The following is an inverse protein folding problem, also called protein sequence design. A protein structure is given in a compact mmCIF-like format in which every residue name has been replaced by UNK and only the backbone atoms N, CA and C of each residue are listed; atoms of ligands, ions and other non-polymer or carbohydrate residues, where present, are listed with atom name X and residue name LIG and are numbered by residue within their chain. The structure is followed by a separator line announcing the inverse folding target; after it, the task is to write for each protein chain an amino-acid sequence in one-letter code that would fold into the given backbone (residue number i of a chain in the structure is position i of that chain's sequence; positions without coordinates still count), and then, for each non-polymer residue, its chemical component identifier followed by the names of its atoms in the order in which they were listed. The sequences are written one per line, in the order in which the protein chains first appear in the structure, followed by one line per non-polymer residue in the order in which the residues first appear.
data_IF_344461990368
#
_entry.id   IF_344461990368
#
_cell.length_a   1.000
_cell.length_b   1.000
_cell.length_c   1.000
_cell.angle_alpha   90.00
_cell.angle_beta   90.00
_cell.angle_gamma   90.00
#
_symmetry.space_group_name_H-M   'P 1'
#
loop_
_entity.id
_entity.type
_entity.pdbx_description
1 polymer ?
#
# COMPACT_ATOMS: atom_id res chain seq x y z
N UNK A 1 4.55 7.08 28.83
CA UNK A 1 5.31 7.44 27.61
C UNK A 1 5.01 6.34 26.42
N UNK A 2 4.30 5.37 26.60
CA UNK A 2 4.23 4.42 25.55
C UNK A 2 2.20 4.91 24.72
N UNK A 3 1.84 5.02 25.87
CA UNK A 3 0.37 5.68 25.47
C UNK A 3 0.48 6.95 24.99
N UNK A 4 1.15 7.84 25.27
CA UNK A 4 1.29 9.28 24.56
C UNK A 4 2.13 9.62 23.20
N UNK A 5 2.99 8.69 22.95
CA UNK A 5 2.90 8.14 21.55
C UNK A 5 2.15 7.78 20.57
N UNK A 6 1.22 6.91 21.40
CA UNK A 6 0.41 6.14 20.35
C UNK A 6 -1.00 7.27 20.09
N UNK A 7 -1.10 7.86 21.13
CA UNK A 7 -2.31 9.39 21.04
C UNK A 7 -1.98 10.22 20.16
N UNK A 8 0.04 10.56 20.02
CA UNK A 8 0.39 11.64 19.05
C UNK A 8 0.30 11.17 17.58
N UNK A 9 0.75 9.52 17.40
CA UNK A 9 -0.21 9.44 16.00
C UNK A 9 -0.73 9.20 15.78
N UNK A 10 -2.14 8.57 16.59
CA UNK A 10 -3.51 8.81 15.85
C UNK A 10 -4.24 10.21 15.89
N UNK A 11 -3.65 11.38 16.44
CA UNK A 11 -4.20 13.21 16.41
C UNK A 11 -3.16 13.08 15.06
N UNK A 12 -2.22 12.80 14.89
CA UNK A 12 -1.99 12.87 13.86
C UNK A 12 -2.10 12.53 12.21
N UNK A 13 -2.76 11.26 12.50
CA UNK A 13 -3.29 10.58 11.25
C UNK A 13 -4.60 11.27 10.70
N UNK A 14 -5.51 11.68 12.27
CA UNK A 14 -6.85 12.17 12.10
C UNK A 14 -6.23 14.06 11.58
N UNK A 15 -5.41 14.51 12.62
CA UNK A 15 -5.51 15.91 11.55
C UNK A 15 -4.21 15.48 9.94
N UNK A 16 -3.87 14.86 9.81
CA UNK A 16 -3.36 14.68 8.57
C UNK A 16 -4.38 14.38 7.71
N UNK A 17 -5.55 13.41 7.37
CA UNK A 17 -6.59 13.22 6.83
C UNK A 17 -7.13 14.24 6.60
N UNK A 18 -7.56 15.28 8.03
CA UNK A 18 -8.63 16.83 7.47
C UNK A 18 -7.89 17.74 6.65
N UNK A 19 -6.33 17.51 6.38
CA UNK A 19 -5.89 18.60 6.10
C UNK A 19 -5.74 17.99 4.37
N UNK A 20 -5.33 16.48 4.17
CA UNK A 20 -5.97 16.26 2.77
C UNK A 20 -7.55 16.54 2.62
N UNK A 21 -8.29 16.39 3.01
CA UNK A 21 -9.81 16.51 2.84
C UNK A 21 -10.12 18.17 2.76
N UNK A 22 -9.06 19.19 3.70
CA UNK A 22 -9.53 20.62 3.32
C UNK A 22 -8.56 21.12 2.22
N UNK A 23 -7.21 20.77 1.93
CA UNK A 23 -6.55 21.17 1.06
C UNK A 23 -6.65 20.30 -0.48
N UNK A 24 -5.99 18.99 -0.23
CA UNK A 24 -5.87 17.86 -1.35
C UNK A 24 -4.37 18.32 -1.45
N UNK A 25 -4.02 17.57 -2.43
CA UNK A 25 -2.25 17.33 -3.09
C UNK A 25 -1.61 19.03 -3.04
N UNK A 26 -0.89 19.50 -2.95
CA UNK A 26 -0.40 20.62 -3.32
C UNK A 26 0.03 20.57 -4.55
N UNK A 27 -0.04 22.05 -5.06
CA UNK A 27 -0.14 22.07 -6.93
C UNK A 27 1.08 22.58 -7.59
N UNK A 28 2.46 22.83 -6.36
CA UNK A 28 3.56 22.78 -6.07
C UNK A 28 4.42 22.24 -5.52
N UNK A 29 5.75 21.53 -5.83
CA UNK A 29 6.38 20.83 -4.39
C UNK A 29 5.88 19.61 -4.01
N UNK A 30 4.90 19.29 -4.64
CA UNK A 30 4.58 17.78 -3.60
C UNK A 30 5.86 17.22 -3.16
N UNK A 31 5.72 16.69 -2.18
CA UNK A 31 6.81 15.82 -1.29
C UNK A 31 6.65 14.45 -2.34
N UNK A 32 5.93 13.71 -2.79
CA UNK A 32 5.68 12.15 -3.61
C UNK A 32 6.38 12.39 -4.89
N UNK A 33 5.94 14.07 -5.97
CA UNK A 33 6.48 14.61 -7.02
C UNK A 33 8.27 14.93 -6.56
N UNK A 34 9.12 15.23 -5.57
CA UNK A 34 10.03 15.55 -5.66
C UNK A 34 10.86 13.76 -5.53
N UNK A 35 10.09 12.90 -4.39
CA UNK A 35 10.67 11.87 -4.47
C UNK A 35 10.89 11.27 -5.55
N UNK A 36 9.92 11.24 -6.59
CA UNK A 36 9.74 10.47 -7.67
C UNK A 36 11.10 11.31 -8.54
N UNK A 37 11.02 12.40 -8.62
CA UNK A 37 12.24 12.89 -9.42
C UNK A 37 13.83 12.35 -8.71
N UNK A 38 13.63 12.33 -7.72
CA UNK A 38 14.83 11.86 -7.05
C UNK A 38 15.33 10.07 -7.30
N UNK A 39 13.95 9.56 -7.17
CA UNK A 39 13.93 8.31 -7.65
C UNK A 39 14.62 7.77 -9.32
N UNK A 40 13.91 8.71 -10.10
CA UNK A 40 14.38 8.66 -11.60
C UNK A 40 15.52 9.24 -11.73
N UNK A 41 15.98 9.92 -10.80
CA UNK A 41 17.52 10.18 -10.67
C UNK A 41 18.35 9.06 -10.89
N UNK A 42 18.10 8.36 -9.87
CA UNK A 42 18.77 7.20 -9.13
C UNK A 42 18.63 6.06 -9.97
N UNK A 43 17.19 5.93 -10.77
CA UNK A 43 17.31 4.58 -11.41
C UNK A 43 18.08 4.86 -12.85
N UNK A 44 18.17 6.39 -13.50
CA UNK A 44 19.26 6.64 -14.63
C UNK A 44 21.02 5.92 -14.11
N UNK A 45 21.26 6.15 -12.94
CA UNK A 45 22.17 5.35 -12.29
C UNK A 45 22.52 4.14 -12.28
N UNK A 46 21.27 3.64 -11.49
CA UNK A 46 21.09 1.68 -11.58
C UNK A 46 21.19 1.00 -12.47
N UNK A 47 20.37 1.90 -13.49
CA UNK A 47 19.32 0.84 -14.46
C UNK A 47 20.22 -0.26 -14.90
N UNK A 48 19.96 -1.60 -14.75
CA UNK A 48 20.41 -2.55 -15.59
C UNK A 48 19.01 -3.54 -15.31
N UNK A 49 18.81 -4.09 -17.05
CA UNK A 49 17.68 -5.37 -16.76
C UNK A 49 17.73 -6.43 -16.45
N UNK A 50 18.01 -6.30 -15.12
CA UNK A 50 17.95 -7.34 -13.83
C UNK A 50 17.60 -6.90 -13.09
N UNK A 51 17.38 -8.24 -12.11
CA UNK A 51 16.40 -7.98 -11.18
C UNK A 51 17.33 -7.80 -9.69
N UNK A 52 18.37 -7.72 -9.66
CA UNK A 52 19.29 -7.34 -8.74
C UNK A 52 19.91 -5.81 -8.65
N UNK A 53 19.91 -5.02 -9.89
CA UNK A 53 19.62 -3.85 -9.91
C UNK A 53 18.52 -3.18 -9.35
N UNK A 54 17.26 -3.70 -9.92
CA UNK A 54 15.45 -3.29 -9.31
C UNK A 54 15.95 -3.45 -7.70
N UNK A 55 16.38 -4.56 -7.17
CA UNK A 55 16.14 -4.89 -5.67
C UNK A 55 17.30 -3.60 -4.64
N UNK A 56 18.20 -3.50 -5.47
CA UNK A 56 18.97 -2.12 -4.99
C UNK A 56 18.30 -1.04 -4.99
N UNK A 57 18.26 -0.59 -6.04
CA UNK A 57 17.28 0.98 -6.38
C UNK A 57 16.00 0.50 -5.06
N UNK A 58 15.24 -0.40 -5.23
CA UNK A 58 14.08 -0.65 -3.99
C UNK A 58 14.44 -0.24 -2.73
N UNK A 59 15.81 -1.21 -2.63
CA UNK A 59 15.30 -0.83 -1.17
C UNK A 59 16.63 0.38 -0.75
N UNK A 60 16.74 1.02 -1.46
CA UNK A 60 17.49 2.29 -1.51
C UNK A 60 16.38 3.60 -1.14
N UNK A 61 15.61 3.13 -2.21
CA UNK A 61 14.61 4.74 -2.60
C UNK A 61 13.52 4.10 -1.64
N UNK A 62 13.35 2.92 -0.93
CA UNK A 62 12.08 2.85 -0.18
C UNK A 62 13.07 2.75 1.49
N UNK A 63 14.10 2.47 2.15
CA UNK A 63 14.88 2.48 2.77
C UNK A 63 15.24 4.19 3.48
N UNK A 64 15.43 4.51 2.34
CA UNK A 64 15.58 6.20 2.68
C UNK A 64 15.08 7.26 3.57
N UNK A 65 13.40 6.91 3.09
CA UNK A 65 11.97 6.98 3.61
C UNK A 65 11.76 7.23 4.90
N UNK A 66 11.80 5.68 5.24
CA UNK A 66 11.65 4.79 6.50
C UNK A 66 12.36 4.71 7.32
N UNK A 67 13.87 5.10 6.68
CA UNK A 67 14.91 5.68 8.24
C UNK A 67 14.91 7.08 8.51
N UNK A 68 14.48 8.17 7.86
CA UNK A 68 14.21 9.44 8.11
C UNK A 68 12.88 8.98 8.77
N UNK A 69 11.77 8.97 8.74
CA UNK A 69 10.71 7.98 9.54
C UNK A 69 10.40 7.79 10.54
N UNK A 70 12.06 6.58 10.79
CA UNK A 70 12.24 6.03 12.37
C UNK A 70 13.43 7.07 12.78
N UNK A 71 14.13 7.95 12.19
CA UNK A 71 14.63 8.86 12.88
C UNK A 71 14.10 10.32 13.48
N UNK A 72 13.38 10.63 12.22
CA UNK A 72 12.09 11.33 13.07
C UNK A 72 11.52 11.16 14.50
N UNK A 73 10.74 9.47 14.22
CA UNK A 73 10.21 9.33 14.92
C UNK A 73 11.31 8.71 16.65
N UNK A 74 12.29 8.81 16.93
CA UNK A 74 13.11 8.14 18.11
C UNK A 74 13.58 9.89 18.47
N UNK A 75 13.48 11.24 17.70
CA UNK A 75 13.89 12.52 17.98
C UNK A 75 12.81 13.13 18.47
N UNK A 76 11.34 12.43 18.03
CA UNK A 76 10.18 13.30 18.73
C UNK A 76 9.81 12.17 19.80
N UNK A 77 10.37 11.34 20.65
CA UNK A 77 9.77 10.47 21.38
C UNK A 77 9.21 11.12 23.06
N UNK A 78 9.74 12.61 22.74
CA UNK A 78 9.73 12.68 24.37
C UNK A 78 9.12 13.74 24.23
N UNK A 79 7.97 14.25 22.95
CA UNK A 79 7.43 15.59 22.26
C UNK A 79 6.63 15.21 21.68
N UNK A 80 5.38 14.85 22.20
CA UNK A 80 4.34 14.53 21.54
C UNK A 80 3.29 15.38 20.48
N UNK A 81 3.37 16.25 20.97
CA UNK A 81 3.01 17.76 19.90
C UNK A 81 3.86 18.06 18.58
N UNK A 82 5.19 17.73 18.81
CA UNK A 82 6.10 17.87 17.36
C UNK A 82 5.68 16.34 16.46
N UNK A 83 5.84 14.94 17.72
CA UNK A 83 5.75 13.82 16.85
C UNK A 83 4.01 14.19 16.15
N UNK A 84 2.75 14.40 16.41
CA UNK A 84 1.69 14.57 16.20
C UNK A 84 1.40 15.23 15.04
N UNK A 85 2.11 16.56 15.25
CA UNK A 85 2.57 17.24 13.99
C UNK A 85 2.91 16.91 12.85
N UNK A 86 4.65 16.07 13.01
CA UNK A 86 5.09 15.18 11.83
C UNK A 86 4.91 14.01 11.06
N UNK A 87 3.44 13.71 12.10
CA UNK A 87 2.38 12.47 11.77
C UNK A 87 1.81 13.07 10.61
N UNK A 88 0.87 14.60 11.13
CA UNK A 88 0.04 14.94 10.32
C UNK A 88 0.56 15.76 8.74
N UNK A 89 1.85 15.89 9.47
CA UNK A 89 2.56 16.52 7.50
C UNK A 89 2.66 15.18 6.70
N UNK A 90 3.14 14.26 7.40
CA UNK A 90 3.50 12.83 6.73
C UNK A 90 2.42 12.21 5.89
N UNK A 91 1.33 12.26 6.90
CA UNK A 91 0.05 11.83 6.35
C UNK A 91 -0.66 12.21 5.30
N UNK A 92 -0.48 13.57 5.54
CA UNK A 92 -0.95 14.50 4.38
C UNK A 92 -0.62 14.70 3.56
N UNK A 93 0.75 14.41 3.13
CA UNK A 93 2.07 14.41 2.47
C UNK A 93 1.51 12.86 1.58
N UNK A 94 1.35 11.35 2.25
CA UNK A 94 1.17 10.71 1.12
C UNK A 94 -0.31 9.94 0.77
N UNK A 95 -1.46 10.70 1.32
CA UNK A 95 -2.77 10.70 1.37
C UNK A 95 -3.11 11.45 -0.30
N UNK A 96 -3.98 11.07 -1.06
CA UNK A 96 -4.56 11.54 -2.05
C UNK A 96 -6.40 11.68 -2.33
N UNK A 97 -6.84 11.16 -1.18
CA UNK A 97 -8.18 11.01 -1.16
C UNK A 97 -9.20 11.96 -1.65
N UNK A 98 -8.57 13.26 -1.49
CA UNK A 98 -9.50 14.19 -2.15
C UNK A 98 -9.16 14.63 -3.43
N UNK A 99 -8.16 14.08 -3.46
CA UNK A 99 -7.83 14.52 -5.38
C UNK A 99 -8.67 13.36 -6.06
N UNK A 100 -8.38 11.96 -5.32
CA UNK A 100 -8.94 11.16 -6.30
C UNK A 100 -10.57 11.40 -6.46
N UNK A 101 -11.21 11.98 -5.42
CA UNK A 101 -12.55 11.73 -5.54
C UNK A 101 -12.90 13.33 -6.16
N UNK A 102 -12.26 14.31 -6.34
CA UNK A 102 -12.30 15.21 -7.12
C UNK A 102 -12.48 15.08 -8.68
N UNK A 103 -10.83 14.37 -8.95
CA UNK A 103 -10.92 13.78 -10.69
C UNK A 103 -12.44 12.52 -10.86
N UNK A 104 -12.62 11.25 -9.89
CA UNK A 104 -13.74 11.09 -10.47
C UNK A 104 -15.66 11.98 -10.47
N UNK A 105 -15.54 13.08 -9.41
CA UNK A 105 -16.68 13.93 -9.74
C UNK A 105 -16.67 14.53 -10.86
N UNK A 106 -15.09 15.23 -11.54
CA UNK A 106 -15.26 15.85 -12.45
C UNK A 106 -15.16 15.46 -13.72
N UNK A 107 -14.72 14.22 -14.30
CA UNK A 107 -14.79 13.04 -14.89
C UNK A 107 -16.77 12.96 -15.20
N UNK A 108 -17.18 12.69 -13.79
CA UNK A 108 -18.92 12.32 -14.06
C UNK A 108 -19.48 13.70 -14.53
N UNK A 109 -19.31 14.60 -14.20
CA UNK A 109 -19.69 16.15 -15.03
C UNK A 109 -19.41 16.16 -16.19
N UNK A 110 -17.88 15.78 -16.99
CA UNK A 110 -17.67 15.71 -18.50
C UNK A 110 -18.44 14.41 -19.34
N UNK A 111 -19.03 13.78 -18.66
CA UNK A 111 -19.59 12.53 -19.08
C UNK A 111 -21.00 13.32 -19.24
N UNK A 112 -21.56 12.84 -18.37
CA UNK A 112 -22.92 13.75 -17.56
C UNK A 112 -23.36 15.49 -19.04
N UNK A 113 -22.51 15.90 -19.66
CA UNK A 113 -22.30 16.76 -20.51
C UNK A 113 -21.95 16.85 -21.67
N UNK A 114 -21.62 15.03 -22.34
CA UNK A 114 -21.05 14.58 -23.61
C UNK A 114 -19.49 15.21 -23.90
N UNK A 115 -18.89 15.84 -22.58
CA UNK A 115 -17.51 16.32 -23.62
C UNK A 115 -16.48 15.28 -22.58
N UNK A 116 -16.86 14.34 -24.34
CA UNK A 116 -15.60 13.37 -24.47
C UNK A 116 -14.26 13.78 -24.44
N UNK A 117 -13.57 14.80 -25.03
CA UNK A 117 -12.73 15.11 -25.56
C UNK A 117 -11.78 15.61 -24.07
N UNK A 118 -12.77 16.45 -23.24
CA UNK A 118 -12.30 16.58 -21.93
C UNK A 118 -12.30 15.87 -20.74
N UNK A 119 -12.94 14.72 -21.04
CA UNK A 119 -12.79 13.19 -20.07
C UNK A 119 -11.54 12.33 -20.37
N UNK A 120 -11.44 12.50 -22.08
CA UNK A 120 -9.82 11.78 -22.53
C UNK A 120 -8.39 12.35 -21.88
N UNK A 121 -8.96 14.05 -21.83
CA UNK A 121 -8.12 14.52 -21.25
C UNK A 121 -7.66 14.18 -19.89
N UNK A 122 -8.18 14.22 -18.96
CA UNK A 122 -8.70 13.52 -17.58
C UNK A 122 -8.02 12.29 -17.42
N UNK A 123 -8.43 11.54 -18.03
CA UNK A 123 -8.44 9.76 -17.95
C UNK A 123 -6.98 9.85 -17.61
N UNK A 124 -5.52 10.36 -18.12
CA UNK A 124 -4.35 10.26 -17.73
C UNK A 124 -4.12 10.94 -16.16
N UNK A 125 -4.95 11.31 -15.55
CA UNK A 125 -4.29 11.53 -14.58
C UNK A 125 -4.99 10.48 -13.40
N UNK A 126 -5.66 9.01 -13.67
CA UNK A 126 -6.13 8.02 -13.22
C UNK A 126 -5.92 6.83 -13.44
N UNK A 127 -5.21 6.93 -14.75
CA UNK A 127 -4.35 5.56 -14.81
C UNK A 127 -3.47 6.06 -16.41
N UNK A 128 -2.69 4.94 -16.60
CA UNK A 128 -2.00 4.98 -17.56
C UNK A 128 -2.29 4.40 -18.90
N UNK A 129 -3.79 4.18 -19.59
CA UNK A 129 -4.42 3.64 -20.26
C UNK A 129 -4.23 4.94 -21.56
N UNK A 130 -4.28 4.28 -23.01
CA UNK A 130 -4.37 5.26 -23.69
C UNK A 130 -6.28 5.57 -23.89
N UNK A 131 -6.40 7.05 -23.53
CA UNK A 131 -7.83 7.05 -23.62
C UNK A 131 -8.24 7.89 -25.01
N UNK A 132 -7.75 7.40 -26.23
CA UNK A 132 -8.05 8.05 -27.65
C UNK A 132 -8.88 7.53 -28.24
N UNK A 133 -8.91 5.93 -28.15
CA UNK A 133 -9.72 5.30 -28.22
C UNK A 133 -11.19 4.88 -27.98
N UNK A 134 -11.39 5.28 -26.07
CA UNK A 134 -12.27 4.83 -25.59
C UNK A 134 -13.48 6.03 -25.19
N UNK A 135 -14.86 5.08 -25.26
CA UNK A 135 -16.25 5.73 -25.54
C UNK A 135 -16.74 5.93 -24.15
N UNK A 136 -17.76 6.28 -23.84
CA UNK A 136 -18.25 7.25 -22.50
C UNK A 136 -18.60 5.79 -21.78
N UNK A 137 -18.78 4.94 -21.76
CA UNK A 137 -18.57 3.36 -20.83
C UNK A 137 -17.08 3.12 -20.79
N UNK A 138 -16.50 2.87 -21.36
CA UNK A 138 -15.20 2.75 -20.80
C UNK A 138 -14.40 3.77 -20.24
N UNK A 139 -14.61 4.53 -20.32
CA UNK A 139 -13.81 5.76 -19.62
C UNK A 139 -14.72 5.83 -18.24
N UNK A 140 -15.80 5.87 -18.54
CA UNK A 140 -16.98 5.41 -16.90
C UNK A 140 -16.07 4.27 -16.33
N UNK A 141 -15.77 3.19 -16.67
CA UNK A 141 -15.28 1.62 -16.74
C UNK A 141 -13.88 2.22 -15.92
N UNK A 142 -12.92 2.45 -16.66
CA UNK A 142 -11.50 3.22 -16.27
C UNK A 142 -11.30 3.66 -14.83
N UNK A 143 -12.55 4.94 -14.84
CA UNK A 143 -12.32 5.74 -13.84
C UNK A 143 -12.61 4.92 -12.39
N UNK A 144 -14.09 3.92 -12.36
CA UNK A 144 -14.54 3.15 -11.19
C UNK A 144 -13.31 2.48 -11.16
N UNK A 145 -12.83 1.79 -11.74
CA UNK A 145 -11.67 0.70 -11.37
C UNK A 145 -10.26 1.70 -11.05
N UNK A 146 -10.04 2.52 -11.36
CA UNK A 146 -8.95 4.12 -10.69
C UNK A 146 -9.16 3.82 -9.11
N UNK A 147 -10.60 4.54 -9.35
CA UNK A 147 -11.22 5.00 -7.97
C UNK A 147 -11.49 3.88 -6.92
N UNK A 148 -11.92 2.53 -7.14
CA UNK A 148 -11.56 1.11 -6.51
C UNK A 148 -10.12 0.92 -6.12
N UNK A 149 -9.00 0.97 -7.15
CA UNK A 149 -8.03 0.63 -6.31
C UNK A 149 -7.60 1.43 -6.02
N UNK A 150 -7.35 3.13 -6.11
CA UNK A 150 -6.61 4.06 -5.77
C UNK A 150 -7.28 4.35 -4.00
N UNK A 151 -8.67 4.13 -4.03
CA UNK A 151 -8.88 4.05 -2.80
C UNK A 151 -7.77 3.12 -1.56
N UNK A 152 -7.90 1.66 -1.77
CA UNK A 152 -6.79 1.12 -1.21
C UNK A 152 -5.73 2.02 -1.01
N UNK A 153 -5.17 1.94 -2.50
CA UNK A 153 -3.15 2.66 -2.20
C UNK A 153 -3.09 3.91 -2.13
N UNK A 154 -3.90 5.47 -1.76
CA UNK A 154 -4.14 6.38 -1.80
C UNK A 154 -4.52 6.76 -0.61
N UNK A 155 -5.08 5.65 0.00
CA UNK A 155 -6.46 6.18 1.35
C UNK A 155 -5.62 5.05 2.18
N UNK A 156 -6.57 3.75 2.51
CA UNK A 156 -6.38 2.84 2.94
C UNK A 156 -4.96 2.04 3.30
N UNK A 157 -4.26 1.94 2.68
CA UNK A 157 -2.97 0.95 2.82
C UNK A 157 -1.76 2.30 3.91
N UNK A 158 -2.01 3.57 3.31
CA UNK A 158 -0.96 4.25 4.17
C UNK A 158 -1.91 4.51 5.51
N UNK A 159 -3.01 5.00 5.79
CA UNK A 159 -3.67 4.95 6.76
C UNK A 159 -3.07 3.40 7.96
N UNK A 160 -3.48 2.39 7.08
CA UNK A 160 -3.06 0.73 8.04
C UNK A 160 -1.47 0.89 8.10
N UNK A 161 -0.98 1.25 7.62
CA UNK A 161 0.60 1.21 7.66
C UNK A 161 1.30 2.65 8.48
N UNK A 162 0.10 3.48 8.25
CA UNK A 162 0.79 4.56 9.91
C UNK A 162 -0.11 4.14 10.92
N UNK A 163 -0.86 3.55 11.01
CA UNK A 163 -1.32 2.42 12.48
C UNK A 163 -0.74 1.52 12.74
N UNK A 164 0.02 0.76 11.90
CA UNK A 164 0.58 -0.40 12.17
C UNK A 164 2.29 0.16 12.65
N UNK A 165 2.96 1.44 11.67
CA UNK A 165 4.08 1.99 12.22
C UNK A 165 4.79 3.32 12.06
N UNK A 166 3.48 4.46 12.75
CA UNK A 166 3.61 5.28 12.53
C UNK A 166 4.13 6.11 11.10
N UNK A 167 4.83 7.12 11.54
CA UNK A 167 5.56 7.58 10.12
C UNK A 167 6.75 6.79 9.27
N UNK A 168 7.50 6.23 9.87
CA UNK A 168 8.03 4.84 8.79
C UNK A 168 7.33 4.10 8.07
N UNK A 169 6.02 3.85 8.46
CA UNK A 169 4.94 2.89 7.73
C UNK A 169 4.27 3.90 6.56
N UNK A 170 3.90 5.12 6.81
CA UNK A 170 3.47 6.26 6.25
C UNK A 170 4.28 6.64 4.95
N UNK A 171 5.89 6.68 5.05
CA UNK A 171 6.47 7.30 3.74
C UNK A 171 6.77 6.21 3.20
N UNK A 172 6.90 5.06 3.97
CA UNK A 172 7.55 3.63 3.70
C UNK A 172 6.81 3.00 2.39
N UNK A 173 5.44 3.17 2.85
CA UNK A 173 4.72 2.51 2.28
C UNK A 173 4.32 3.23 0.49
N UNK A 174 4.58 4.91 1.00
CA UNK A 174 3.83 5.90 0.07
C UNK A 174 5.19 5.67 -1.04
N UNK A 175 6.83 5.71 -0.92
CA UNK A 175 7.84 5.38 -1.37
C UNK A 175 7.61 3.86 -2.47
N UNK A 176 7.18 2.74 -1.55
CA UNK A 176 7.16 1.80 -2.36
C UNK A 176 6.23 1.84 -3.58
N UNK A 177 4.34 2.05 -2.97
CA UNK A 177 3.95 2.63 -4.09
C UNK A 177 3.80 3.91 -5.49
N UNK A 178 5.03 4.16 -5.22
CA UNK A 178 5.45 5.32 -5.77
C UNK A 178 6.34 4.76 -6.80
N UNK A 179 7.43 3.77 -6.36
CA UNK A 179 8.11 3.29 -7.07
C UNK A 179 7.39 1.67 -7.79
N UNK A 180 6.33 1.64 -7.43
CA UNK A 180 5.51 0.34 -8.32
C UNK A 180 5.01 1.30 -9.47
N UNK A 181 4.13 2.42 -9.45
CA UNK A 181 3.73 3.55 -10.24
C UNK A 181 5.22 3.79 -11.55
N UNK A 182 6.17 4.14 -10.83
CA UNK A 182 7.30 4.72 -12.10
C UNK A 182 7.76 3.60 -12.89
N UNK A 183 8.06 2.21 -12.20
CA UNK A 183 8.77 1.30 -12.59
C UNK A 183 8.56 -0.65 -12.44
N UNK A 184 7.08 0.08 -12.20
CA UNK A 184 6.34 -1.61 -11.74
C UNK A 184 5.88 -2.23 -13.16
N UNK A 185 5.90 -1.44 -14.04
CA UNK A 185 5.26 -1.68 -15.51
C UNK A 185 5.88 -2.92 -16.39
N UNK A 186 5.28 -3.94 -16.91
CA UNK A 186 5.48 -5.25 -17.50
C UNK A 186 5.85 -4.41 -18.99
N UNK A 187 6.65 -3.24 -19.01
CA UNK A 187 7.19 -3.29 -20.48
C UNK A 187 8.67 -4.09 -20.51
N UNK A 188 9.19 -3.78 -21.83
CA UNK A 188 10.54 -4.08 -22.29
C UNK A 188 11.80 -3.60 -21.47
N UNK A 189 11.59 -2.42 -20.85
CA UNK A 189 12.36 -1.54 -20.19
C UNK A 189 12.62 -2.70 -18.62
N UNK A 190 11.41 -2.29 -18.43
CA UNK A 190 11.21 -2.61 -16.33
C UNK A 190 10.91 -3.98 -16.36
N UNK A 191 10.49 -5.00 -17.12
CA UNK A 191 9.95 -6.55 -16.80
C UNK A 191 11.14 -7.12 -16.05
N UNK A 192 12.32 -7.07 -15.70
CA UNK A 192 13.05 -7.45 -14.79
C UNK A 192 13.45 -6.19 -13.73
N UNK A 193 14.31 -5.33 -14.05
CA UNK A 193 14.43 -3.84 -12.90
C UNK A 193 12.94 -3.76 -12.10
N UNK A 194 12.28 -3.63 -12.80
CA UNK A 194 10.76 -3.09 -11.82
C UNK A 194 10.32 -4.04 -10.81
N UNK A 195 10.41 -5.66 -11.19
CA UNK A 195 9.63 -7.13 -10.40
C UNK A 195 10.16 -5.82 -9.35
N UNK A 196 10.68 -6.05 -8.11
CA UNK A 196 11.45 -5.87 -6.79
C UNK A 196 10.34 -4.93 -6.34
N UNK A 197 10.24 -3.52 -7.11
CA UNK A 197 9.50 -2.46 -6.64
C UNK A 197 8.08 -3.43 -6.77
N UNK A 198 7.66 -3.91 -7.82
CA UNK A 198 6.30 -4.49 -8.10
C UNK A 198 5.69 -5.45 -6.98
N UNK A 199 6.87 -6.25 -6.51
CA UNK A 199 6.13 -7.37 -5.47
C UNK A 199 6.56 -7.07 -4.37
N UNK A 200 7.29 -6.00 -3.95
CA UNK A 200 7.03 -4.86 -2.56
C UNK A 200 5.74 -4.18 -2.16
N UNK A 201 5.67 -3.78 -3.47
CA UNK A 201 3.98 -3.06 -3.57
C UNK A 201 2.56 -4.20 -3.15
N UNK A 202 2.46 -5.27 -3.92
CA UNK A 202 2.29 -6.23 -3.83
C UNK A 202 1.98 -6.94 -2.40
N UNK A 203 3.05 -6.98 -1.76
CA UNK A 203 2.67 -7.28 -0.69
C UNK A 203 2.67 -6.83 0.30
N UNK A 204 2.88 -5.17 0.22
CA UNK A 204 2.27 -4.42 1.34
C UNK A 204 1.14 -3.75 0.99
N UNK A 205 0.06 -3.92 -0.06
CA UNK A 205 -0.95 -3.91 -0.14
C UNK A 205 -2.30 -5.26 -0.37
N UNK A 206 -1.40 -6.18 0.04
CA UNK A 206 -2.28 -7.45 0.52
C UNK A 206 -3.49 -7.28 1.68
N UNK A 207 -2.99 -6.84 2.81
CA UNK A 207 -3.96 -6.51 3.99
C UNK A 207 -4.83 -5.30 3.87
N UNK A 208 -4.05 -4.16 3.03
CA UNK A 208 -4.83 -2.97 3.10
C UNK A 208 -6.19 -3.31 1.53
N UNK A 209 -5.74 -4.25 0.84
CA UNK A 209 -7.02 -4.57 -0.37
C UNK A 209 -7.58 -4.71 -0.24
N UNK A 210 -7.94 -5.53 0.78
CA UNK A 210 -8.42 -6.67 1.47
C UNK A 210 -9.83 -5.90 2.44
N UNK A 211 -9.01 -5.26 3.21
CA UNK A 211 -9.64 -4.53 4.02
C UNK A 211 -10.82 -3.08 3.30
N UNK A 212 -10.15 -2.59 2.01
CA UNK A 212 -10.70 -1.75 1.14
C UNK A 212 -11.82 -2.50 0.88
N UNK A 213 -11.72 -3.68 0.06
CA UNK A 213 -12.83 -4.61 0.00
C UNK A 213 -13.96 -4.65 0.59
N UNK A 214 -13.88 -5.37 1.52
CA UNK A 214 -14.93 -5.30 3.00
C UNK A 214 -15.13 -4.13 3.42
N UNK A 215 -14.65 -3.08 3.48
CA UNK A 215 -14.92 -1.66 3.52
C UNK A 215 -16.13 -1.10 2.56
N UNK A 216 -15.68 -1.68 0.92
CA UNK A 216 -16.27 -1.07 0.04
C UNK A 216 -17.95 -1.97 0.03
N UNK A 217 -17.79 -3.15 0.64
CA UNK A 217 -19.33 -4.09 0.85
C UNK A 217 -20.35 -3.68 1.96
N UNK A 218 -19.14 -3.07 3.09
CA UNK A 218 -19.97 -3.00 3.95
C UNK A 218 -20.70 -1.58 3.99
N UNK A 219 -19.81 -0.89 3.16
CA UNK A 219 -20.64 0.49 2.95
C UNK A 219 -21.35 0.62 1.68
N UNK A 220 -21.73 -0.32 0.86
CA UNK A 220 -21.99 -0.13 -0.38
C UNK A 220 -23.26 0.75 -0.08
N UNK A 221 -24.51 0.32 0.54
CA UNK A 221 -25.44 1.99 1.03
C UNK A 221 -25.66 2.92 1.04
N UNK A 222 -23.84 3.48 1.40
CA UNK A 222 -23.44 5.15 0.90
C UNK A 222 -23.92 5.16 -0.26
N UNK A 223 -23.38 4.35 -1.16
CA UNK A 223 -23.40 4.51 -2.78
C UNK A 223 -24.46 4.39 -3.35
N UNK A 224 -25.91 4.43 -2.48
CA UNK A 224 -27.20 3.65 -3.03
C UNK A 224 -26.80 2.00 -4.05
N UNK A 225 -26.15 1.74 -3.56
CA UNK A 225 -25.43 0.12 -3.90
C UNK A 225 -26.38 -1.16 -3.03
N UNK A 226 -26.20 -2.11 -3.32
CA UNK A 226 -26.47 -3.02 -2.66
C UNK A 226 -25.43 -3.92 -1.96
N UNK A 227 -25.19 -4.12 -0.76
CA UNK A 227 -24.54 -5.12 0.29
C UNK A 227 -24.46 -6.38 0.21
N UNK A 228 -25.38 -6.97 -0.58
CA UNK A 228 -26.06 -8.72 -0.60
C UNK A 228 -24.59 -8.73 -1.42
N UNK A 229 -25.71 -7.72 -2.56
CA UNK A 229 -24.80 -8.39 -4.22
C UNK A 229 -22.89 -7.50 -3.96
N UNK A 230 -22.79 -6.65 -3.52
CA UNK A 230 -21.52 -6.43 -3.45
C UNK A 230 -21.01 -6.92 -2.70
N UNK A 231 -21.00 -8.35 -1.77
CA UNK A 231 -20.67 -9.44 -1.16
C UNK A 231 -20.12 -10.74 -1.88
N UNK A 232 -21.69 -10.84 -2.74
CA UNK A 232 -22.04 -11.94 -3.65
C UNK A 232 -20.54 -12.12 -4.86
N UNK A 233 -20.41 -10.52 -5.27
CA UNK A 233 -19.56 -10.31 -6.69
C UNK A 233 -18.58 -10.24 -5.93
N UNK A 234 -17.80 -10.05 -4.58
CA UNK A 234 -16.55 -9.88 -3.90
C UNK A 234 -16.26 -10.98 -4.04
N UNK A 235 -17.29 -11.68 -3.36
CA UNK A 235 -16.58 -13.55 -2.91
C UNK A 235 -16.74 -13.97 -4.15
N UNK A 236 -17.30 -13.95 -5.36
CA UNK A 236 -16.91 -15.02 -6.65
C UNK A 236 -15.86 -14.73 -7.45
N UNK A 237 -15.54 -13.05 -7.30
CA UNK A 237 -14.49 -12.49 -8.41
C UNK A 237 -13.36 -11.56 -7.98
N UNK A 238 -13.00 -11.64 -6.47
CA UNK A 238 -12.14 -11.09 -6.22
C UNK A 238 -10.64 -11.97 -6.99
N UNK A 239 -10.51 -12.74 -6.93
CA UNK A 239 -9.53 -13.73 -7.47
C UNK A 239 -9.11 -13.57 -8.88
N UNK A 240 -9.98 -12.85 -9.31
CA UNK A 240 -10.07 -12.50 -11.17
C UNK A 240 -9.83 -11.71 -11.35
N UNK A 241 -8.19 -11.46 -10.86
CA UNK A 241 -7.51 -9.99 -11.48
C UNK A 241 -5.72 -10.87 -11.68
N UNK A 242 -5.75 -10.21 -12.38
CA UNK A 242 -3.76 -10.14 -12.45
C UNK A 242 -2.86 -9.96 -11.58
N UNK A 243 -3.35 -8.82 -10.89
CA UNK A 243 -2.95 -7.82 -9.39
C UNK A 243 -3.82 -9.02 -8.20
N UNK A 244 -3.20 -9.28 -7.02
CA UNK A 244 -3.36 -10.10 -6.15
C UNK A 244 -4.66 -9.09 -4.97
N UNK A 245 -4.13 -7.52 -5.21
CA UNK A 245 -4.95 -6.89 -5.03
C UNK A 245 -5.93 -6.10 -5.59
N UNK A 246 -5.53 -5.69 -6.60
CA UNK A 246 -7.08 -4.93 -7.33
C UNK A 246 -8.39 -5.60 -7.36
N UNK A 247 -8.00 -6.88 -7.69
CA UNK A 247 -9.27 -7.59 -7.78
C UNK A 247 -10.21 -7.36 -6.97
N UNK A 248 -9.62 -7.07 -5.31
CA UNK A 248 -10.51 -6.89 -4.22
C UNK A 248 -11.06 -6.36 -4.47
N UNK A 249 -10.41 -5.03 -4.42
CA UNK A 249 -10.95 -3.31 -4.71
C UNK A 249 -12.47 -3.31 -5.77
N UNK A 250 -11.86 -4.04 -6.82
CA UNK A 250 -12.92 -3.68 -8.28
C UNK A 250 -14.20 -4.70 -8.09
N UNK A 251 -13.63 -5.53 -7.53
CA UNK A 251 -14.76 -6.66 -7.54
C UNK A 251 -16.10 -6.24 -6.61
N UNK A 252 -15.57 -5.90 -5.06
CA UNK A 252 -16.33 -5.26 -4.15
C UNK A 252 -16.81 -3.98 -4.68
N UNK A 253 -15.94 -2.96 -5.77
CA UNK A 253 -16.48 -1.63 -6.41
C UNK A 253 -17.92 -2.18 -7.29
N UNK A 254 -17.21 -3.32 -8.35
CA UNK A 254 -18.62 -3.54 -9.31
C UNK A 254 -19.73 -3.97 -8.57
N UNK A 255 -19.59 -4.93 -7.60
CA UNK A 255 -20.76 -5.85 -6.51
C UNK A 255 -21.46 -4.27 -6.21
N UNK A 256 -20.99 -3.46 -5.41
CA UNK A 256 -21.50 -2.06 -5.27
C UNK A 256 -22.51 -1.48 -5.62
N UNK A 257 -22.23 -1.33 -7.30
CA UNK A 257 -22.45 -0.09 -7.97
C UNK A 257 -23.25 -0.59 -8.68
N UNK A 258 -23.32 -2.32 -8.43
CA UNK A 258 -23.92 -3.07 -9.80
C UNK A 258 -23.71 -2.81 -10.92
N UNK A 259 -22.41 -2.91 -11.36
CA UNK A 259 -21.96 -2.32 -12.57
C UNK A 259 -20.61 -3.94 -13.06
N UNK A 260 -20.69 -3.60 -14.09
CA UNK A 260 -19.40 -4.59 -15.01
C UNK A 260 -18.25 -3.91 -14.90
N UNK A 261 -17.06 -4.52 -14.52
CA UNK A 261 -15.74 -4.03 -14.45
C UNK A 261 -14.61 -5.06 -15.28
N UNK A 262 -13.37 -4.57 -15.42
CA UNK A 262 -12.66 -5.87 -16.18
C UNK A 262 -12.74 -5.88 -17.82
N UNK A 263 -12.42 -6.96 -18.70
CA UNK A 263 -12.39 -6.77 -20.56
C UNK A 263 -11.09 -6.30 -20.64
N UNK A 264 -11.29 -6.33 -21.91
CA UNK A 264 -10.21 -5.32 -23.22
C UNK A 264 -9.78 -4.01 -22.81
N UNK A 265 -8.64 -4.18 -22.24
CA UNK A 265 -7.60 -3.16 -21.97
C UNK A 265 -6.47 -2.81 -22.75
N UNK A 266 -6.21 -1.48 -23.57
CA UNK A 266 -5.48 -1.48 -23.92
C UNK A 266 -3.98 -0.15 -23.15
N UNK A 267 -2.91 -0.88 -22.81
CA UNK A 267 -1.92 -0.33 -22.29
C UNK A 267 -0.43 0.07 -23.26
N UNK A 268 -0.31 1.17 -23.42
CA UNK A 268 1.28 1.55 -24.25
C UNK A 268 1.60 0.38 -25.68
N UNK A 269 0.22 0.06 -26.14
CA UNK A 269 0.02 -0.47 -27.38
C UNK A 269 -0.10 -1.93 -27.43
N UNK A 270 0.00 -2.55 -25.98
CA UNK A 270 -0.44 -4.08 -25.41
C UNK A 270 -1.72 -3.88 -25.37
N UNK A 271 -2.59 -5.07 -25.76
CA UNK A 271 -3.71 -5.54 -25.44
C UNK A 271 -3.91 -6.83 -24.00
N UNK A 272 -4.28 -6.53 -22.82
CA UNK A 272 -4.40 -7.37 -21.08
C UNK A 272 -6.07 -7.10 -21.69
N UNK A 273 -6.38 -8.71 -21.79
CA UNK A 273 -7.66 -8.96 -21.60
C UNK A 273 -8.07 -9.81 -20.23
N UNK A 274 -8.71 -8.83 -19.58
CA UNK A 274 -9.05 -9.03 -17.93
C UNK A 274 -10.53 -9.73 -18.26
N UNK A 275 -10.34 -10.81 -16.75
CA UNK A 275 -11.82 -10.96 -16.74
C UNK A 275 -13.20 -10.08 -16.41
N UNK A 276 -14.40 -10.49 -16.18
CA UNK A 276 -15.08 -9.66 -16.19
C UNK A 276 -14.97 -9.81 -14.71
N UNK A 277 -15.52 -8.66 -13.59
CA UNK A 277 -16.07 -8.40 -12.55
C UNK A 277 -16.94 -7.90 -12.15
N UNK A 278 -18.44 -8.63 -11.75
CA UNK A 278 -19.61 -8.02 -11.39
C UNK A 278 -20.66 -8.61 -13.01
N UNK A 279 -21.68 -8.47 -12.77
CA UNK A 279 -22.64 -9.22 -13.53
C UNK A 279 -23.70 -7.84 -14.61
N UNK A 280 -22.97 -6.88 -13.87
CA UNK A 280 -23.76 -5.75 -14.53
C UNK A 280 -23.89 -5.18 -15.68
N UNK A 281 -24.69 -4.11 -16.18
CA UNK A 281 -24.19 -3.38 -17.37
C UNK A 281 -22.65 -2.78 -16.91
N UNK A 282 -22.16 -2.06 -18.30
CA UNK A 282 -21.01 -1.02 -18.48
C UNK A 282 -21.41 0.20 -17.39
N UNK A 283 -20.44 0.76 -16.89
CA UNK A 283 -20.54 1.85 -16.07
C UNK A 283 -20.56 3.17 -16.67
N UNK A 284 -21.95 4.09 -16.46
CA UNK A 284 -21.98 5.07 -16.55
C UNK A 284 -21.49 6.19 -15.84
N UNK A 285 -21.56 7.29 -16.00
CA UNK A 285 -21.12 8.94 -15.33
C UNK A 285 -21.75 9.43 -14.41
N UNK A 286 -23.17 8.47 -14.08
CA UNK A 286 -24.02 8.56 -12.83
C UNK A 286 -22.90 7.89 -11.49
N UNK A 287 -22.56 6.68 -11.97
CA UNK A 287 -21.82 5.70 -10.91
C UNK A 287 -20.15 6.21 -10.63
N UNK A 288 -19.85 7.34 -11.39
CA UNK A 288 -18.77 8.14 -10.65
C UNK A 288 -19.10 8.43 -9.27
N UNK A 289 -20.09 9.16 -9.35
CA UNK A 289 -20.33 10.26 -8.33
C UNK A 289 -20.52 9.23 -7.35
N UNK A 290 -20.90 7.93 -7.61
CA UNK A 290 -21.45 6.89 -6.43
C UNK A 290 -20.00 6.21 -5.93
N UNK A 291 -19.19 6.07 -6.65
CA UNK A 291 -18.13 5.11 -6.55
C UNK A 291 -16.85 6.21 -5.40
N UNK A 292 -17.17 7.68 -5.73
CA UNK A 292 -16.26 8.81 -4.71
C UNK A 292 -17.06 8.82 -3.49
N UNK A 293 -18.43 8.92 -3.57
CA UNK A 293 -19.24 9.02 -2.25
C UNK A 293 -18.66 7.57 -1.40
N UNK A 294 -18.71 6.32 -1.79
CA UNK A 294 -18.34 5.21 -0.96
C UNK A 294 -16.93 5.41 -1.12
N UNK A 295 -16.06 5.45 -1.71
CA UNK A 295 -14.55 6.22 -1.43
C UNK A 295 -14.53 6.86 -0.06
N UNK A 296 -15.14 7.89 0.30
CA UNK A 296 -14.88 8.65 0.94
C UNK A 296 -15.28 7.96 2.38
N UNK A 297 -16.53 7.30 2.56
CA UNK A 297 -16.61 6.67 3.40
C UNK A 297 -15.70 5.72 3.91
N UNK A 298 -15.22 4.76 3.18
CA UNK A 298 -14.07 4.16 3.07
C UNK A 298 -12.94 4.33 3.78
N UNK A 299 -12.24 5.55 3.22
CA UNK A 299 -11.66 6.21 3.89
C UNK A 299 -11.49 6.97 5.59
N UNK A 300 -12.89 7.77 5.45
CA UNK A 300 -13.20 7.97 6.70
C UNK A 300 -13.46 6.75 8.03
N UNK A 301 -14.17 5.30 7.56
CA UNK A 301 -14.09 4.23 8.40
C UNK A 301 -13.00 3.72 8.47
N UNK A 302 -11.67 3.67 7.50
CA UNK A 302 -10.21 2.80 7.65
C UNK A 302 -9.25 4.29 8.53
N UNK A 303 -10.04 5.51 8.43
CA UNK A 303 -9.26 6.52 9.83
C UNK A 303 -9.72 6.14 11.17
N UNK A 304 -11.16 5.69 11.55
CA UNK A 304 -11.59 5.18 12.56
C UNK A 304 -10.79 3.98 12.94
N UNK A 305 -10.77 3.33 11.82
CA UNK A 305 -9.70 1.90 12.44
C UNK A 305 -8.38 2.33 12.83
N UNK A 306 -7.84 2.89 12.09
CA UNK A 306 -6.13 3.30 12.17
C UNK A 306 -6.38 4.03 12.92
N UNK A 307 -7.22 4.91 13.93
CA UNK A 307 -6.64 5.91 14.59
C UNK A 307 -7.30 5.16 15.99
N UNK A 308 -8.01 4.09 16.58
CA UNK A 308 -8.54 3.69 17.30
C UNK A 308 -7.83 2.34 17.90
N UNK A 309 -6.26 1.55 16.55
CA UNK A 309 -5.91 0.53 16.62
C UNK A 309 -4.20 0.98 17.33
N UNK A 310 -3.83 1.75 17.82
CA UNK A 310 -2.84 1.70 18.34
C UNK A 310 -3.48 2.12 19.78
N UNK A 311 -4.47 2.34 20.33
CA UNK A 311 -5.35 2.63 21.56
C UNK A 311 -5.44 1.81 22.14
N UNK A 312 -5.92 0.56 21.38
CA UNK A 312 -6.37 -0.67 21.71
C UNK A 312 -5.13 -2.34 21.58
N UNK A 313 -5.16 -2.49 20.27
CA UNK A 313 -4.87 -3.81 20.35
C UNK A 313 -3.26 -3.83 20.17
N UNK A 314 -2.46 -2.41 19.74
CA UNK A 314 -1.06 -2.29 20.57
C UNK A 314 -0.69 -2.64 22.07
N UNK A 315 -1.75 -2.45 22.62
CA UNK A 315 -1.51 -3.07 23.89
C UNK A 315 -1.67 -4.47 24.52
N UNK A 316 -2.49 -5.16 23.30
CA UNK A 316 -2.69 -6.44 23.29
C UNK A 316 -1.13 -7.59 23.31
N UNK A 317 -1.26 -6.94 21.77
CA UNK A 317 0.09 -8.14 21.42
C UNK A 317 1.44 -7.23 22.07
N UNK A 318 1.73 -6.22 22.28
CA UNK A 318 2.30 -5.83 23.16
C UNK A 318 2.83 -6.27 24.82
N UNK A 319 1.74 -7.00 25.12
CA UNK A 319 1.66 -7.52 26.49
C UNK A 319 2.04 -9.04 26.25
N UNK A 320 1.17 -9.58 25.09
CA UNK A 320 1.22 -11.34 24.71
C UNK A 320 2.77 -11.11 24.59
N UNK A 321 4.02 -10.55 24.22
CA UNK A 321 4.66 -10.44 23.45
C UNK A 321 5.68 -10.47 24.72
N UNK A 322 5.50 -9.71 25.65
CA UNK A 322 6.56 -9.63 27.01
C UNK A 322 6.09 -10.99 27.94
N UNK A 323 5.05 -11.56 27.77
CA UNK A 323 4.58 -12.71 28.38
C UNK A 323 5.78 -13.45 28.13
N UNK A 324 6.01 -13.75 26.32
CA UNK A 324 6.56 -14.33 25.86
C UNK A 324 7.97 -14.15 26.24
N UNK A 325 8.70 -13.08 26.34
CA UNK A 325 9.79 -12.81 26.52
C UNK A 325 10.31 -13.59 28.25
N UNK A 326 8.92 -13.16 28.87
CA UNK A 326 9.22 -13.46 30.12
C UNK A 326 9.34 -14.64 30.32
N UNK A 327 8.56 -15.52 29.50
CA UNK A 327 8.74 -17.30 29.66
C UNK A 327 9.45 -17.85 29.19
N UNK A 328 10.49 -16.98 28.55
CA UNK A 328 11.95 -17.40 28.10
C UNK A 328 13.10 -17.80 28.89
N UNK A 329 13.50 -18.79 29.50
CA UNK A 329 14.29 -19.18 30.12
C UNK A 329 15.57 -18.20 29.65
N UNK A 330 16.15 -17.30 30.59
CA UNK A 330 17.03 -16.36 30.88
C UNK A 330 18.67 -17.67 29.89
N UNK A 331 19.21 -17.69 29.16
CA UNK A 331 20.11 -18.22 28.76
C UNK A 331 21.35 -18.38 30.04
N UNK A 332 21.39 -19.59 30.66
CA UNK A 332 21.90 -19.50 31.69
C UNK A 332 23.89 -19.09 31.20
N UNK A 333 24.23 -18.26 31.78
CA UNK A 333 25.56 -18.08 31.71
C UNK A 333 26.49 -19.25 31.75
N UNK A 334 26.78 -19.36 30.30
CA UNK A 334 28.04 -20.56 30.38
C UNK A 334 29.12 -19.95 31.29
N UNK A 335 29.65 -20.71 32.16
CA UNK A 335 30.67 -20.83 33.16
C UNK A 335 31.92 -20.44 32.81
N UNK A 336 32.24 -18.68 32.64
CA UNK A 336 33.57 -18.16 32.49
C UNK A 336 34.78 -19.49 32.49
N UNK A 337 35.75 -19.33 31.49
CA UNK A 337 37.02 -20.34 31.85
C UNK A 337 37.21 -20.65 33.15
N UNK A 338 37.73 -19.39 33.68
CA UNK A 338 38.22 -19.37 35.10
C UNK A 338 37.83 -20.63 36.02
N UNK A 339 36.30 -20.72 36.02
CA UNK A 339 35.65 -21.82 37.15
C UNK A 339 35.47 -23.03 36.50
N UNK A 340 36.25 -23.31 35.37
CA UNK A 340 36.08 -25.23 35.12
C UNK A 340 37.66 -25.76 35.60
N UNK A 341 38.62 -24.42 35.79
CA UNK A 341 40.11 -24.72 36.20
C UNK A 341 39.85 -24.97 37.30
N UNK A 342 38.78 -25.01 38.62
CA UNK A 342 38.64 -24.83 39.92
C UNK A 342 38.27 -26.13 39.99
N UNK A 343 37.94 -27.03 38.70
CA UNK A 343 36.36 -28.28 39.62
C UNK A 343 37.33 -29.72 39.28
N UNK A 344 38.68 -29.69 38.78
CA UNK A 344 39.00 -30.98 38.89
C UNK A 344 38.74 -31.99 37.80
N UNK A 345 38.38 -31.48 36.37
CA UNK A 345 38.33 -32.76 35.06
C UNK A 345 38.84 -32.06 34.15
N UNK A 346 39.64 -33.34 34.20
CA UNK A 346 40.75 -33.63 33.40
C UNK A 346 40.31 -34.88 32.50
N UNK A 347 39.56 -34.90 31.21
CA UNK A 347 39.95 -36.59 30.38
C UNK A 347 41.50 -36.30 29.67
N UNK A 348 41.45 -37.67 30.68
CA UNK A 348 42.61 -38.16 29.99
C UNK A 348 42.78 -38.33 28.10
N UNK A 349 43.91 -38.00 27.39
CA UNK A 349 44.47 -38.04 26.41
C UNK A 349 44.02 -39.42 25.92
N UNK A 350 43.02 -40.05 24.41
CA UNK A 350 43.27 -41.15 24.07
C UNK A 350 42.31 -41.00 22.96
N UNK A 351 42.23 -41.11 21.52
CA UNK A 351 41.52 -41.41 20.58
C UNK A 351 41.57 -40.31 18.92
N UNK A 352 43.19 -40.33 18.57
CA UNK A 352 43.21 -40.55 17.09
C UNK A 352 42.87 -40.99 16.59
N UNK A 353 41.06 -41.67 15.79
CA UNK A 353 40.96 -42.14 14.40
C UNK A 353 39.78 -41.98 14.22
N UNK A 354 39.42 -41.94 12.70
CA UNK A 354 38.53 -41.79 11.82
C UNK A 354 37.69 -40.17 12.08
N UNK A 355 37.74 -39.74 10.40
CA UNK A 355 36.91 -40.03 9.25
C UNK A 355 37.81 -38.89 8.26
N UNK A 356 38.42 -38.90 7.22
CA UNK A 356 38.76 -38.62 6.22
C UNK A 356 37.68 -39.22 5.11
N UNK A 357 36.13 -38.11 4.64
CA UNK A 357 35.83 -38.50 3.21
C UNK A 357 35.04 -37.54 2.82
N UNK A 358 35.09 -37.23 2.34
CA UNK A 358 33.71 -36.38 0.72
C UNK A 358 33.94 -34.92 0.79
N UNK A 359 34.99 -34.63 0.50
CA UNK A 359 34.22 -33.35 -1.03
C UNK A 359 33.38 -33.51 -1.70
N UNK A 360 32.56 -32.42 -2.04
CA UNK A 360 32.21 -32.35 -3.35
C UNK A 360 30.37 -32.41 -3.19
N UNK A 361 30.28 -31.52 -4.25
CA UNK A 361 28.60 -31.29 -4.95
C UNK A 361 28.12 -30.04 -3.83
N UNK A 362 27.71 -28.72 -4.80
CA UNK A 362 27.31 -28.84 -5.95
C UNK A 362 26.60 -27.90 -6.37
N UNK A 363 26.24 -26.86 -6.86
CA UNK A 363 25.39 -26.09 -7.79
C UNK A 363 23.96 -26.94 -8.00
N UNK A 364 22.89 -26.59 -7.68
CA UNK A 364 21.78 -25.99 -8.75
C UNK A 364 20.91 -24.62 -8.35
#
# INVERSE_FOLDING_TARGET
MRHTGAVANATGLVVGYALDAAFGDPRRGHPVSGFGRAAAALERRLYRPDRLAGGIFTAVCVGVPVAIGVAATVGTRHRPVARAALVAVGTWAVLGGRSLRHEAKSMGRSLRGGDLPAARQRLGHLCGRDPSTLDEPEIARATVESVAENTSDAVVAPLFWGAVAGLPGLLGYRAANTLDAMVGHRNIRYARFGTPAARLDDLLNLVPARLTGLLTVALASVGKGDRERAWRVWRRDRDDHPSPNAGQCEAAMAGALGVRLGGRNVYFGRTEARPFLGDGPRPEARHLVRAARISRAVGLTALGIAAVYPLTAGRLIGAAARRTRQALPTPRALPTPRRMLAQGALPTSGGLRGLRMLRTWGRR
#
